data_IF_560548193060
#
_entry.id   IF_560548193060
#
_cell.length_a   1.000
_cell.length_b   1.000
_cell.length_c   1.000
_cell.angle_alpha   90.00
_cell.angle_beta   90.00
_cell.angle_gamma   90.00
#
_symmetry.space_group_name_H-M   'P 1'
#
loop_
_entity.id
_entity.type
_entity.pdbx_description
1 polymer ?
#
# COMPACT_ATOMS: atom_id res chain seq x y z
N UNK A 1 -0.74 0.89 -14.00
CA UNK A 1 -2.02 0.03 -13.12
C UNK A 1 -2.11 -0.99 -13.61
N UNK A 2 -2.23 -1.58 -15.15
CA UNK A 2 -3.21 -2.63 -15.58
C UNK A 2 -2.15 -4.31 -15.25
N UNK A 3 -1.21 -3.64 -14.35
CA UNK A 3 -0.24 -5.07 -14.08
C UNK A 3 -1.20 -5.81 -13.08
N UNK A 4 -1.84 -5.31 -11.90
CA UNK A 4 -2.27 -5.32 -10.87
C UNK A 4 -3.95 -5.61 -10.69
N UNK A 5 -4.50 -5.56 -11.67
CA UNK A 5 -5.84 -6.11 -11.85
C UNK A 5 -5.99 -7.71 -11.51
N UNK A 6 -5.10 -8.47 -12.37
CA UNK A 6 -4.90 -10.16 -11.45
C UNK A 6 -4.74 -10.00 -9.67
N UNK A 7 -4.44 -8.96 -9.31
CA UNK A 7 -4.50 -9.32 -7.57
C UNK A 7 -5.50 -8.88 -6.87
N UNK A 8 -6.65 -8.65 -7.61
CA UNK A 8 -8.21 -8.47 -7.59
C UNK A 8 -9.07 -9.29 -8.63
N UNK A 9 -8.56 -10.38 -9.00
CA UNK A 9 -9.00 -11.41 -9.59
C UNK A 9 -9.57 -11.40 -10.79
N UNK A 10 -8.82 -10.62 -11.86
CA UNK A 10 -9.28 -10.70 -12.73
C UNK A 10 -8.03 -11.00 -13.80
N UNK A 11 -7.28 -11.72 -13.21
CA UNK A 11 -6.31 -12.36 -14.07
C UNK A 11 -6.10 -12.38 -15.81
N UNK A 12 -7.40 -12.99 -16.27
CA UNK A 12 -8.16 -12.99 -17.63
C UNK A 12 -7.45 -11.55 -18.17
N UNK A 13 -7.62 -10.79 -17.69
CA UNK A 13 -7.79 -9.36 -18.35
C UNK A 13 -6.29 -9.15 -18.61
N UNK A 14 -5.74 -9.42 -19.97
CA UNK A 14 -4.42 -9.19 -20.75
C UNK A 14 -4.14 -8.28 -21.35
N UNK A 15 -5.32 -8.11 -22.13
CA UNK A 15 -5.71 -7.12 -23.52
C UNK A 15 -6.61 -5.55 -22.90
N UNK A 16 -5.97 -4.79 -23.75
CA UNK A 16 -6.87 -3.74 -23.45
C UNK A 16 -8.37 -3.35 -23.56
N UNK A 17 -8.44 -4.21 -24.76
CA UNK A 17 -9.82 -4.63 -25.29
C UNK A 17 -10.53 -5.17 -23.91
N UNK A 18 -9.74 -6.46 -22.88
CA UNK A 18 -10.48 -6.92 -22.25
C UNK A 18 -11.06 -6.27 -20.91
N UNK A 19 -9.76 -5.66 -20.81
CA UNK A 19 -9.86 -4.54 -19.39
C UNK A 19 -10.88 -3.75 -19.84
N UNK A 20 -11.40 -2.95 -20.91
CA UNK A 20 -12.11 -1.91 -21.39
C UNK A 20 -13.70 -2.68 -21.15
N UNK A 21 -14.02 -4.01 -21.56
CA UNK A 21 -14.53 -4.83 -21.46
C UNK A 21 -15.74 -4.98 -20.20
N UNK A 22 -14.37 -5.09 -19.00
CA UNK A 22 -14.47 -5.60 -17.61
C UNK A 22 -15.62 -4.36 -16.96
N UNK A 23 -14.46 -3.38 -17.32
CA UNK A 23 -14.65 -1.92 -16.79
C UNK A 23 -16.01 -1.42 -17.33
N UNK A 24 -16.32 -1.82 -18.23
CA UNK A 24 -18.43 -1.20 -18.94
C UNK A 24 -18.95 -2.03 -18.21
N UNK A 25 -18.93 -3.44 -17.54
CA UNK A 25 -19.32 -4.14 -16.65
C UNK A 25 -19.66 -3.76 -15.25
N UNK A 26 -18.20 -3.47 -14.93
CA UNK A 26 -18.45 -3.19 -13.59
C UNK A 26 -18.89 -1.64 -13.34
N UNK A 27 -19.00 -0.75 -14.31
CA UNK A 27 -19.83 0.13 -13.99
C UNK A 27 -21.33 0.62 -14.34
N UNK A 28 -21.91 -0.45 -14.49
CA UNK A 28 -23.33 -1.33 -14.61
C UNK A 28 -23.93 -1.89 -12.99
N UNK A 29 -22.59 -2.24 -12.43
CA UNK A 29 -23.28 -2.71 -11.01
C UNK A 29 -22.68 -1.73 -9.90
N UNK A 30 -22.20 -0.82 -9.96
CA UNK A 30 -21.45 0.30 -9.46
C UNK A 30 -21.93 -0.27 -7.87
N UNK A 31 -21.02 -0.51 -6.51
CA UNK A 31 -21.10 -0.16 -4.96
C UNK A 31 -21.43 1.35 -4.60
N UNK A 32 -20.92 2.07 -5.65
CA UNK A 32 -20.98 3.81 -4.88
C UNK A 32 -20.47 4.34 -6.01
N UNK A 33 -21.37 5.37 -6.07
CA UNK A 33 -20.73 6.70 -7.31
C UNK A 33 -21.01 7.51 -6.32
N UNK A 34 -19.39 8.88 -6.42
CA UNK A 34 -19.37 9.87 -6.15
C UNK A 34 -19.16 11.03 -7.23
N UNK A 35 -20.31 11.89 -7.47
CA UNK A 35 -19.60 13.25 -8.02
C UNK A 35 -19.48 14.50 -7.51
N UNK A 36 -18.12 14.72 -8.43
CA UNK A 36 -17.32 16.35 -8.00
C UNK A 36 -17.54 17.10 -9.17
N UNK A 37 -18.50 18.31 -8.84
CA UNK A 37 -18.39 19.52 -9.95
C UNK A 37 -17.34 20.31 -9.84
N UNK A 38 -16.15 20.02 -11.27
CA UNK A 38 -15.04 20.58 -11.04
C UNK A 38 -15.17 22.11 -11.78
N UNK A 39 -16.33 22.39 -12.74
CA UNK A 39 -16.38 24.12 -13.29
C UNK A 39 -17.71 23.91 -13.21
N UNK A 40 -18.35 24.87 -13.73
CA UNK A 40 -19.66 24.77 -14.95
C UNK A 40 -19.77 23.79 -15.25
N UNK A 41 -19.53 23.05 -16.70
CA UNK A 41 -19.38 22.25 -17.96
C UNK A 41 -18.78 20.81 -17.33
N UNK A 42 -17.56 21.26 -16.02
CA UNK A 42 -17.39 19.43 -16.32
C UNK A 42 -17.54 18.86 -14.77
N UNK A 43 -18.30 17.89 -14.94
CA UNK A 43 -18.87 16.60 -13.83
C UNK A 43 -17.88 15.57 -14.17
N UNK A 44 -17.22 15.66 -12.89
CA UNK A 44 -16.49 14.26 -12.33
C UNK A 44 -16.93 13.00 -11.94
N UNK A 45 -16.79 12.01 -12.32
CA UNK A 45 -17.20 10.62 -11.78
C UNK A 45 -16.56 10.08 -11.14
N UNK A 46 -16.43 9.12 -9.95
CA UNK A 46 -16.16 7.80 -9.81
C UNK A 46 -16.88 6.96 -8.59
N UNK A 47 -16.73 5.79 -9.80
CA UNK A 47 -17.63 4.44 -9.61
C UNK A 47 -16.52 3.21 -8.87
N UNK A 48 -16.73 3.06 -7.82
CA UNK A 48 -16.48 2.05 -6.78
C UNK A 48 -17.40 1.07 -7.15
N UNK A 49 -16.12 -0.50 -7.64
CA UNK A 49 -17.38 -1.54 -7.80
C UNK A 49 -16.68 -2.58 -7.27
N UNK A 50 -16.86 -2.73 -6.29
CA UNK A 50 -16.74 -4.29 -5.16
C UNK A 50 -16.62 -5.71 -5.64
N UNK A 51 -15.49 -6.41 -6.14
CA UNK A 51 -15.55 -7.76 -6.55
C UNK A 51 -15.25 -8.68 -5.26
N UNK A 52 -14.61 -8.07 -4.28
CA UNK A 52 -14.72 -9.12 -3.18
C UNK A 52 -15.62 -8.52 -1.86
N UNK A 53 -15.68 -8.52 -0.79
CA UNK A 53 -15.61 -7.76 0.10
C UNK A 53 -14.52 -6.86 0.51
N UNK A 54 -14.24 -5.49 0.48
CA UNK A 54 -13.34 -4.35 0.90
C UNK A 54 -12.08 -4.45 -0.59
N UNK A 55 -12.72 -5.39 -1.69
CA UNK A 55 -11.67 -5.82 -3.12
C UNK A 55 -12.33 -5.08 -4.19
N UNK A 56 -12.14 -4.13 -4.98
CA UNK A 56 -12.64 -3.92 -6.07
C UNK A 56 -11.84 -3.20 -6.92
N UNK A 57 -11.99 -2.27 -7.65
CA UNK A 57 -11.81 -1.44 -8.87
C UNK A 57 -12.64 -0.06 -8.91
N UNK A 58 -11.66 0.69 -8.36
CA UNK A 58 -12.66 2.44 -8.63
C UNK A 58 -12.28 2.72 -10.22
N UNK A 59 -13.03 3.62 -11.00
CA UNK A 59 -13.47 3.91 -12.18
C UNK A 59 -13.43 5.37 -12.33
N UNK A 60 -12.57 6.10 -12.65
CA UNK A 60 -12.58 7.76 -12.99
C UNK A 60 -12.64 8.09 -13.86
N UNK A 61 -13.78 8.79 -13.89
CA UNK A 61 -13.76 9.99 -15.81
C UNK A 61 -14.84 10.89 -16.05
N UNK A 62 -14.92 11.59 -16.24
CA UNK A 62 -15.91 12.48 -16.98
C UNK A 62 -17.51 12.07 -17.46
N UNK A 63 -18.43 13.00 -17.02
CA UNK A 63 -19.18 12.75 -17.59
C UNK A 63 -19.77 13.61 -18.73
N UNK A 64 -20.57 13.14 -19.52
CA UNK A 64 -20.30 13.55 -21.28
C UNK A 64 -21.79 14.22 -20.95
N UNK A 65 -22.34 15.24 -22.03
CA UNK A 65 -23.82 15.92 -22.09
C UNK A 65 -24.55 14.90 -22.40
N UNK A 66 -24.74 13.46 -22.38
CA UNK A 66 -25.69 12.28 -22.30
C UNK A 66 -25.79 11.56 -21.85
N UNK A 67 -24.70 11.81 -20.20
CA UNK A 67 -24.69 10.91 -19.33
C UNK A 67 -24.38 9.80 -19.31
N UNK A 68 -23.29 9.68 -20.73
CA UNK A 68 -22.24 8.45 -20.38
C UNK A 68 -20.71 8.97 -19.96
N UNK A 69 -20.02 8.03 -19.13
CA UNK A 69 -19.22 8.66 -18.56
C UNK A 69 -18.08 8.02 -19.68
N UNK A 70 -16.84 8.95 -19.93
CA UNK A 70 -15.59 9.09 -20.68
C UNK A 70 -15.01 8.73 -19.66
N UNK A 71 -14.14 7.11 -19.47
CA UNK A 71 -13.10 6.95 -18.16
C UNK A 71 -11.96 7.13 -18.83
N UNK A 72 -11.01 7.97 -17.48
CA UNK A 72 -9.94 8.61 -17.63
C UNK A 72 -8.86 7.45 -17.04
N UNK A 73 -8.99 7.04 -15.77
CA UNK A 73 -8.42 6.26 -15.62
C UNK A 73 -8.94 5.13 -14.60
N UNK A 74 -8.71 3.85 -13.76
CA UNK A 74 -9.28 2.93 -12.84
C UNK A 74 -8.09 2.45 -12.20
N UNK A 75 -8.38 2.20 -10.71
CA UNK A 75 -7.37 1.63 -10.00
C UNK A 75 -8.08 0.37 -9.26
N UNK A 76 -7.47 -0.80 -8.69
CA UNK A 76 -7.80 -1.90 -8.20
C UNK A 76 -7.68 -1.25 -6.45
N UNK A 77 -8.59 -1.53 -6.06
CA UNK A 77 -7.91 -1.21 -4.37
C UNK A 77 -8.31 -2.06 -3.60
N UNK A 78 -7.70 -2.21 -2.43
CA UNK A 78 -8.41 -3.25 -0.89
C UNK A 78 -8.23 -2.04 -0.01
N UNK A 79 -9.53 -2.16 0.81
CA UNK A 79 -9.79 -1.57 1.74
C UNK A 79 -9.47 -1.54 3.57
N UNK A 80 -8.64 -1.57 3.78
CA UNK A 80 -8.02 -1.73 5.08
C UNK A 80 -8.51 -0.82 6.59
N UNK A 81 -9.35 -1.30 7.25
CA UNK A 81 -9.86 -0.60 8.48
C UNK A 81 -8.77 -0.21 9.56
N UNK A 82 -7.54 -1.01 9.25
CA UNK A 82 -6.41 -1.33 10.36
C UNK A 82 -5.50 -0.91 10.14
N UNK A 83 -4.89 0.15 11.50
CA UNK A 83 -4.24 1.72 11.13
C UNK A 83 -2.74 0.98 11.09
N UNK A 84 -2.27 1.21 9.69
CA UNK A 84 -0.48 0.62 9.67
C UNK A 84 0.32 1.27 10.10
N UNK A 85 0.04 2.56 10.27
CA UNK A 85 1.07 3.82 11.43
C UNK A 85 -0.31 4.82 11.92
N UNK A 86 0.71 5.90 12.25
CA UNK A 86 0.17 7.24 13.11
C UNK A 86 1.54 7.91 12.95
N UNK A 87 2.60 8.18 12.32
CA UNK A 87 3.61 9.06 12.18
C UNK A 87 3.41 9.75 11.11
N UNK A 88 3.78 10.73 11.19
CA UNK A 88 3.96 12.18 10.05
C UNK A 88 3.59 12.27 8.39
N UNK A 89 2.52 12.13 8.17
CA UNK A 89 2.30 12.01 6.96
C UNK A 89 1.97 13.40 6.05
N UNK A 90 1.84 13.50 4.75
CA UNK A 90 1.89 14.58 4.06
C UNK A 90 1.57 14.34 3.01
N UNK A 91 0.35 15.09 2.17
CA UNK A 91 -0.45 14.05 1.02
C UNK A 91 -0.31 16.03 -0.11
N UNK A 92 0.22 15.24 -0.98
CA UNK A 92 0.65 15.98 -2.37
C UNK A 92 -0.18 15.65 -3.31
N UNK A 93 -0.90 16.75 -4.23
CA UNK A 93 -1.50 16.16 -5.34
C UNK A 93 -0.19 16.24 -6.56
N UNK A 94 -0.56 15.23 -7.54
CA UNK A 94 -0.24 15.10 -8.85
C UNK A 94 -0.20 16.32 -9.75
N UNK A 95 0.78 16.69 -10.49
CA UNK A 95 0.66 17.86 -11.55
C UNK A 95 -0.65 17.22 -12.41
N UNK A 96 -0.75 16.22 -12.62
CA UNK A 96 -1.03 15.79 -14.14
C UNK A 96 -3.01 15.20 -13.92
N UNK A 97 -3.09 14.61 -12.66
CA UNK A 97 -4.03 13.88 -12.49
C UNK A 97 -4.84 14.74 -11.12
N UNK A 98 -5.90 14.30 -11.27
CA UNK A 98 -6.73 14.60 -9.45
C UNK A 98 -6.46 13.39 -8.40
N UNK A 99 -5.05 12.98 -8.86
CA UNK A 99 -4.60 11.77 -7.69
C UNK A 99 -4.04 12.65 -6.57
N UNK A 100 -3.87 12.25 -5.66
CA UNK A 100 -3.00 12.43 -4.75
C UNK A 100 -1.84 11.43 -4.16
N UNK A 101 -0.72 11.68 -3.92
CA UNK A 101 0.22 10.76 -3.33
C UNK A 101 0.60 11.34 -1.35
N UNK A 102 0.40 10.03 -0.83
CA UNK A 102 0.74 10.22 0.62
C UNK A 102 2.36 10.43 0.62
N UNK A 103 2.93 10.83 1.46
CA UNK A 103 4.23 10.23 1.98
C UNK A 103 4.19 10.41 3.26
N UNK A 104 4.68 9.56 3.88
CA UNK A 104 4.90 8.99 5.13
C UNK A 104 6.30 8.40 5.47
N UNK A 105 6.54 8.71 6.59
CA UNK A 105 7.81 8.99 7.27
C UNK A 105 7.85 7.60 8.78
N UNK A 106 7.73 6.62 8.44
CA UNK A 106 7.75 5.32 8.71
C UNK A 106 9.46 5.13 9.27
N UNK A 107 9.67 5.22 10.76
CA UNK A 107 10.85 5.12 11.04
C UNK A 107 11.04 3.26 11.32
N UNK A 108 10.25 2.86 11.74
CA UNK A 108 10.42 1.07 11.71
C UNK A 108 11.18 0.56 10.68
N UNK A 109 10.50 1.43 9.16
CA UNK A 109 11.26 0.67 7.91
C UNK A 109 11.84 1.61 7.64
N UNK A 110 12.94 2.85 8.50
CA UNK A 110 13.57 3.25 7.94
C UNK A 110 13.93 3.91 6.59
N UNK A 111 12.43 4.28 5.74
CA UNK A 111 12.42 4.57 4.75
C UNK A 111 10.69 5.57 4.51
N UNK A 112 10.66 6.35 4.08
CA UNK A 112 9.96 7.06 3.55
C UNK A 112 8.89 6.86 2.31
N UNK A 113 7.70 6.45 2.90
CA UNK A 113 6.77 5.23 2.44
C UNK A 113 5.87 6.06 1.01
N UNK A 114 6.01 6.29 -0.09
CA UNK A 114 5.10 6.86 -0.89
C UNK A 114 3.83 6.12 -1.38
N UNK A 115 3.11 6.18 -1.45
CA UNK A 115 1.13 5.85 -1.47
C UNK A 115 0.21 6.57 -2.25
N UNK A 116 -0.65 5.56 -2.83
CA UNK A 116 -1.52 6.60 -3.56
C UNK A 116 -2.96 6.56 -2.20
N UNK A 117 -3.69 7.87 -2.72
CA UNK A 117 -4.88 8.02 -1.47
C UNK A 117 -5.79 7.44 -2.28
N UNK A 118 -6.84 7.04 -2.09
CA UNK A 118 -7.82 5.70 -2.35
C UNK A 118 -9.10 6.36 -2.03
N UNK A 119 -9.15 7.91 -1.59
CA UNK A 119 -10.50 8.77 -1.17
C UNK A 119 -10.21 10.01 -1.84
N UNK A 120 -9.26 10.59 -2.76
CA UNK A 120 -9.07 11.89 -3.90
C UNK A 120 -10.19 13.07 -3.41
N UNK A 121 -11.40 12.14 -4.11
CA UNK A 121 -12.89 13.19 -3.93
C UNK A 121 -13.40 13.70 -2.76
N UNK A 122 -12.79 12.93 -1.78
CA UNK A 122 -13.67 12.63 -0.52
C UNK A 122 -12.26 14.00 0.73
N UNK A 123 -10.92 13.51 0.16
CA UNK A 123 -10.34 14.88 0.80
C UNK A 123 -10.46 16.13 0.42
N UNK A 124 -10.59 16.21 -1.24
CA UNK A 124 -10.70 17.33 -1.42
C UNK A 124 -11.69 18.31 -1.21
N UNK A 125 -12.96 17.97 -1.23
CA UNK A 125 -14.20 18.11 -0.84
C UNK A 125 -13.94 18.53 0.94
N UNK A 126 -13.25 17.99 1.66
CA UNK A 126 -13.10 18.10 2.82
C UNK A 126 -12.04 19.53 3.29
N UNK A 127 -10.95 19.23 1.40
CA UNK A 127 -9.78 20.61 1.72
C UNK A 127 -11.16 21.98 1.71
N UNK A 128 -11.73 21.57 0.85
CA UNK A 128 -12.63 23.35 0.54
C UNK A 128 -13.52 23.57 1.30
N UNK A 129 -14.34 22.73 2.37
CA UNK A 129 -15.12 23.04 3.06
C UNK A 129 -14.33 23.39 4.23
N UNK A 130 -12.88 23.33 4.90
CA UNK A 130 -12.44 23.32 6.06
C UNK A 130 -11.24 24.45 5.65
N UNK A 131 -11.07 25.14 4.72
CA UNK A 131 -9.85 26.37 4.53
C UNK A 131 -8.76 26.01 5.50
N UNK A 132 -8.96 25.01 5.68
CA UNK A 132 -7.75 24.86 6.92
C UNK A 132 -6.68 23.63 6.56
N UNK A 133 -5.02 23.32 6.40
CA UNK A 133 -4.43 22.17 6.72
C UNK A 133 -5.33 21.22 7.20
N UNK A 134 -6.29 20.25 6.52
CA UNK A 134 -6.50 18.74 6.99
C UNK A 134 -4.97 18.19 7.32
N UNK A 135 -5.67 17.46 9.06
CA UNK A 135 -3.89 17.11 9.55
C UNK A 135 -4.42 15.19 9.37
N UNK A 136 -3.26 14.35 8.91
CA UNK A 136 -3.95 13.38 8.68
C UNK A 136 -3.37 12.73 10.36
N UNK A 137 -4.16 11.95 10.72
CA UNK A 137 -4.10 11.63 12.11
C UNK A 137 -3.94 9.99 12.10
N UNK A 138 -3.50 9.06 10.72
CA UNK A 138 -3.38 7.66 11.01
C UNK A 138 -3.47 7.61 9.23
N UNK A 139 -2.91 6.49 8.72
CA UNK A 139 -2.83 6.09 7.72
C UNK A 139 -3.00 4.18 7.60
N UNK A 140 -4.09 3.89 6.77
CA UNK A 140 -4.49 2.16 6.91
C UNK A 140 -3.69 2.60 5.47
N UNK A 141 -2.67 1.56 5.04
CA UNK A 141 -2.01 1.00 4.17
C UNK A 141 -2.25 -0.32 3.79
N UNK A 142 -2.43 -0.14 2.16
CA UNK A 142 -2.69 -1.73 1.43
C UNK A 142 -1.80 -1.93 0.56
N UNK A 143 -1.59 -3.07 -0.04
CA UNK A 143 -0.73 -3.49 -1.19
C UNK A 143 -1.60 -4.31 -2.17
N UNK A 144 -1.11 -4.16 -3.48
CA UNK A 144 -1.26 -5.30 -4.23
C UNK A 144 -0.13 -6.14 -4.74
N UNK A 145 0.13 -7.37 -4.37
CA UNK A 145 0.83 -8.22 -4.76
C UNK A 145 1.00 -8.60 -6.57
N UNK A 146 2.06 -7.50 -6.91
CA UNK A 146 2.19 -8.51 -8.91
C UNK A 146 2.84 -9.82 -8.82
N UNK A 147 3.81 -10.21 -7.91
CA UNK A 147 4.15 -11.50 -7.89
C UNK A 147 4.65 -11.59 -6.17
N UNK A 148 4.95 -12.97 -6.12
CA UNK A 148 5.58 -13.05 -4.32
C UNK A 148 5.84 -14.72 -4.38
N UNK A 149 6.41 -15.00 -3.80
CA UNK A 149 6.96 -16.30 -2.82
C UNK A 149 6.43 -16.61 -1.61
N UNK A 150 5.77 -17.47 -1.22
CA UNK A 150 5.48 -18.15 0.19
C UNK A 150 6.63 -18.74 0.56
N UNK A 151 7.25 -18.66 1.72
CA UNK A 151 8.88 -19.24 2.07
C UNK A 151 8.10 -19.91 3.32
N UNK A 152 8.16 -21.04 4.28
CA UNK A 152 8.04 -21.64 5.07
C UNK A 152 8.43 -21.76 6.56
N UNK A 153 8.06 -21.07 7.40
CA UNK A 153 8.89 -20.90 8.51
C UNK A 153 9.85 -21.93 8.69
N UNK A 154 11.43 -21.71 9.33
CA UNK A 154 12.38 -22.09 10.28
C UNK A 154 11.36 -22.53 11.37
N UNK A 155 11.35 -23.35 12.24
CA UNK A 155 10.75 -23.29 13.78
C UNK A 155 11.69 -22.60 14.52
N UNK A 156 11.29 -21.49 15.13
CA UNK A 156 12.03 -20.41 15.51
C UNK A 156 11.50 -20.94 17.01
N UNK A 157 12.26 -20.95 18.70
CA UNK A 157 11.62 -21.24 19.79
C UNK A 157 11.08 -20.12 20.21
N UNK A 158 9.98 -19.88 21.14
CA UNK A 158 9.31 -18.50 22.03
C UNK A 158 10.24 -18.13 22.38
N UNK A 159 11.51 -18.74 23.05
CA UNK A 159 12.70 -18.08 23.51
C UNK A 159 13.00 -16.84 22.54
N UNK A 160 12.97 -17.18 21.19
CA UNK A 160 13.97 -16.49 19.82
C UNK A 160 12.88 -15.36 19.65
N UNK A 161 11.61 -15.84 19.63
CA UNK A 161 10.59 -14.86 18.86
C UNK A 161 10.55 -13.57 20.00
N UNK A 162 10.40 -13.79 21.28
CA UNK A 162 10.28 -12.90 22.57
C UNK A 162 11.85 -12.13 22.39
N UNK A 163 12.84 -12.43 22.19
CA UNK A 163 13.99 -11.95 22.22
C UNK A 163 13.94 -10.81 20.67
N UNK A 164 13.70 -11.16 20.04
CA UNK A 164 13.72 -10.60 18.44
C UNK A 164 12.25 -9.35 18.83
N UNK A 165 11.93 -9.58 19.80
CA UNK A 165 10.71 -8.51 19.71
C UNK A 165 11.20 -6.83 20.62
N UNK A 166 11.83 -7.56 22.18
CA UNK A 166 12.38 -6.83 22.57
C UNK A 166 13.61 -5.84 21.97
N UNK A 167 14.64 -6.53 21.18
CA UNK A 167 15.40 -6.11 20.55
C UNK A 167 14.93 -5.37 19.43
N UNK A 168 13.56 -5.25 18.58
CA UNK A 168 13.41 -4.21 17.60
C UNK A 168 12.47 -3.20 18.68
N UNK A 169 12.22 -3.16 19.84
CA UNK A 169 11.54 -2.28 20.86
C UNK A 169 12.62 -1.30 21.21
N UNK A 170 14.02 -1.84 21.52
CA UNK A 170 14.67 -1.18 22.26
C UNK A 170 15.50 -0.41 20.92
N UNK A 171 16.06 -1.21 19.87
CA UNK A 171 15.95 -0.68 18.26
C UNK A 171 15.46 1.10 18.15
N UNK A 172 13.80 0.92 18.10
CA UNK A 172 13.32 2.30 17.86
C UNK A 172 13.47 2.91 18.65
N UNK A 173 13.68 2.25 20.23
CA UNK A 173 13.61 3.92 21.27
C UNK A 173 15.11 4.41 20.80
N UNK A 174 16.28 3.80 20.55
CA UNK A 174 17.67 4.59 19.96
C UNK A 174 17.09 5.21 19.05
N UNK A 175 16.79 4.79 18.07
CA UNK A 175 16.46 5.20 16.82
C UNK A 175 16.01 7.37 17.48
N UNK A 176 14.78 7.26 17.70
CA UNK A 176 14.44 8.48 18.48
C UNK A 176 14.86 9.24 19.53
N UNK A 177 15.95 8.47 20.05
CA UNK A 177 17.24 9.26 21.32
C UNK A 177 18.04 9.63 20.25
N UNK A 178 18.54 8.99 19.45
CA UNK A 178 19.91 9.49 18.37
C UNK A 178 19.06 10.79 17.24
N UNK A 179 17.73 10.84 17.18
CA UNK A 179 17.31 12.01 16.42
C UNK A 179 17.13 13.32 16.87
N UNK A 180 17.30 13.33 18.83
CA UNK A 180 16.92 14.05 19.19
C UNK A 180 18.53 14.82 20.13
N UNK A 181 19.29 13.96 19.60
CA UNK A 181 20.89 14.48 19.45
C UNK A 181 21.76 13.61 20.53
N UNK A 182 21.12 12.62 20.82
CA UNK A 182 21.86 12.06 21.51
C UNK A 182 22.94 10.89 21.15
N UNK A 183 24.27 11.59 21.34
CA UNK A 183 25.47 11.22 21.25
C UNK A 183 25.93 9.39 21.34
N UNK A 184 25.25 9.21 22.59
CA UNK A 184 25.38 8.24 23.22
C UNK A 184 24.58 6.80 22.59
N UNK A 185 23.28 7.33 21.95
CA UNK A 185 22.39 6.21 21.06
C UNK A 185 23.06 5.74 20.02
N UNK A 186 23.73 7.36 19.14
CA UNK A 186 24.35 7.17 17.92
C UNK A 186 25.44 6.29 17.67
N UNK A 187 26.48 5.84 19.08
CA UNK A 187 27.53 5.18 19.04
C UNK A 187 26.79 3.69 18.97
N UNK A 188 26.16 3.56 19.88
CA UNK A 188 25.21 2.36 20.30
C UNK A 188 24.95 1.80 18.89
N UNK A 189 23.74 2.42 17.78
CA UNK A 189 23.32 2.14 16.96
C UNK A 189 24.59 2.26 15.96
N UNK A 190 25.44 2.51 15.43
CA UNK A 190 26.71 2.71 14.63
C UNK A 190 27.68 1.18 14.90
N UNK A 191 27.98 0.69 16.76
CA UNK A 191 28.11 -0.25 17.10
C UNK A 191 27.32 -1.51 16.58
N UNK A 192 26.06 -1.71 16.96
CA UNK A 192 25.00 -2.88 16.26
C UNK A 192 25.23 -3.00 15.33
N UNK A 193 24.90 -1.77 14.62
CA UNK A 193 25.48 -1.90 12.81
C UNK A 193 26.49 -2.55 12.53
N UNK A 194 27.58 -1.97 13.24
CA UNK A 194 28.85 -2.86 12.75
C UNK A 194 28.51 -4.51 12.75
N UNK A 195 28.41 -4.71 14.03
CA UNK A 195 28.13 -6.52 14.39
C UNK A 195 27.12 -6.99 13.43
N UNK A 196 26.27 -6.62 13.30
CA UNK A 196 25.37 -7.12 12.51
C UNK A 196 25.62 -7.07 11.18
N UNK A 197 26.34 -5.92 10.38
CA UNK A 197 26.95 -6.33 8.86
C UNK A 197 28.02 -7.38 9.19
N UNK A 198 28.66 -7.41 9.90
CA UNK A 198 29.61 -8.67 10.05
C UNK A 198 29.00 -10.01 10.83
N UNK A 199 27.95 -10.27 11.08
CA UNK A 199 27.46 -11.24 11.49
C UNK A 199 26.45 -11.86 9.92
N UNK A 200 25.92 -10.62 9.47
CA UNK A 200 25.37 -11.56 7.85
C UNK A 200 26.05 -11.73 7.06
N UNK A 201 27.27 -10.79 6.87
CA UNK A 201 28.33 -11.06 6.17
C UNK A 201 29.17 -12.38 5.80
N UNK A 202 29.02 -13.01 7.34
CA UNK A 202 29.71 -14.28 7.65
C UNK A 202 28.74 -15.57 7.12
N UNK A 203 27.43 -15.20 7.56
CA UNK A 203 26.49 -16.44 7.21
C UNK A 203 26.09 -16.59 5.59
N UNK A 204 25.82 -15.24 5.26
CA UNK A 204 25.68 -15.22 3.62
C UNK A 204 26.69 -16.33 2.71
N UNK A 205 27.46 -16.48 3.34
CA UNK A 205 28.81 -17.27 2.77
C UNK A 205 27.90 -18.95 2.78
N UNK A 206 27.23 -19.27 3.71
CA UNK A 206 26.65 -20.51 3.72
C UNK A 206 25.34 -21.37 4.32
N UNK A 207 24.54 -20.16 4.33
CA UNK A 207 22.99 -19.82 4.55
C UNK A 207 22.10 -18.91 3.54
N UNK A 208 21.26 -19.65 3.37
CA UNK A 208 20.01 -19.10 2.49
C UNK A 208 19.47 -17.50 3.17
N UNK A 209 19.69 -16.79 2.00
CA UNK A 209 19.70 -15.36 2.33
C UNK A 209 18.41 -15.13 3.12
N UNK A 210 16.90 -15.99 2.53
CA UNK A 210 15.83 -16.18 3.37
C UNK A 210 15.69 -16.77 4.80
N UNK A 211 16.84 -17.29 5.00
CA UNK A 211 17.24 -17.67 6.50
C UNK A 211 17.78 -16.91 6.97
N UNK A 212 18.31 -15.54 6.69
CA UNK A 212 19.00 -14.72 7.27
C UNK A 212 18.33 -13.73 7.84
N UNK A 213 17.55 -13.48 6.64
CA UNK A 213 16.72 -11.87 6.82
C UNK A 213 15.45 -12.25 7.08
N UNK A 214 14.83 -11.94 7.81
CA UNK A 214 13.46 -11.81 8.66
C UNK A 214 12.65 -11.54 8.06
N UNK A 215 12.61 -9.94 7.85
CA UNK A 215 11.89 -8.62 7.01
C UNK A 215 12.65 -8.01 6.34
N UNK A 216 12.61 -7.29 5.22
CA UNK A 216 12.84 -6.27 4.84
C UNK A 216 11.48 -5.58 3.90
N UNK A 217 11.89 -4.32 3.16
CA UNK A 217 11.17 -3.28 2.72
C UNK A 217 11.92 -2.66 1.50
N UNK A 218 11.60 -2.48 0.94
CA UNK A 218 12.90 -2.25 -0.14
C UNK A 218 12.05 -1.19 -1.79
N UNK A 219 12.50 0.25 -1.69
CA UNK A 219 11.96 0.60 -3.03
C UNK A 219 12.29 -0.81 -4.59
N UNK A 220 11.29 -0.58 -5.25
CA UNK A 220 11.48 -1.50 -6.43
C UNK A 220 11.08 -1.31 -7.83
N UNK A 221 11.44 -1.19 -8.66
CA UNK A 221 10.87 -0.86 -10.23
C UNK A 221 11.07 1.01 -10.39
N UNK A 222 10.55 1.13 -11.30
CA UNK A 222 10.46 3.18 -11.82
C UNK A 222 9.80 4.00 -10.96
N UNK A 223 8.88 3.34 -10.57
CA UNK A 223 7.84 4.01 -9.78
C UNK A 223 8.05 4.55 -8.08
N UNK A 224 8.02 5.24 -7.88
CA UNK A 224 8.13 5.66 -6.37
C UNK A 224 7.21 4.73 -5.40
N UNK A 225 6.11 4.34 -5.85
CA UNK A 225 5.00 3.53 -5.14
C UNK A 225 5.10 2.10 -4.74
N UNK A 226 6.20 1.59 -5.69
CA UNK A 226 6.71 -0.16 -5.56
C UNK A 226 7.67 -0.35 -5.05
N UNK A 227 7.33 -1.43 -4.10
CA UNK A 227 7.70 -1.99 -2.90
C UNK A 227 8.24 -3.56 -2.96
N UNK A 228 9.66 -3.98 -2.98
CA UNK A 228 9.35 -5.13 -2.62
C UNK A 228 9.07 -5.23 -1.23
N UNK A 229 8.76 -6.43 -0.82
CA UNK A 229 8.74 -6.64 0.89
C UNK A 229 8.89 -8.05 0.99
N UNK A 230 9.82 -8.76 2.27
CA UNK A 230 9.81 -9.61 2.95
C UNK A 230 9.02 -9.36 4.46
N UNK A 231 8.16 -10.26 4.33
CA UNK A 231 7.82 -10.35 5.90
C UNK A 231 6.87 -11.52 6.27
N UNK A 232 6.34 -11.47 7.90
CA UNK A 232 5.98 -12.64 8.25
C UNK A 232 3.87 -12.75 7.77
N UNK A 233 3.44 -13.47 6.93
CA UNK A 233 2.22 -13.42 7.10
C UNK A 233 1.49 -13.87 8.23
N UNK A 234 0.53 -13.08 9.09
CA UNK A 234 0.22 -13.50 10.45
C UNK A 234 -1.06 -13.73 10.01
N UNK A 235 -1.97 -13.37 9.13
CA UNK A 235 -3.28 -14.13 8.53
C UNK A 235 -3.47 -14.34 7.22
N UNK A 236 -4.05 -15.26 6.66
CA UNK A 236 -4.93 -15.11 5.28
C UNK A 236 -6.31 -15.72 5.49
N UNK A 237 -7.28 -14.50 4.36
CA UNK A 237 -8.38 -15.01 3.98
C UNK A 237 -8.52 -15.12 2.81
N UNK A 238 -8.97 -15.94 2.31
CA UNK A 238 -9.75 -16.46 0.88
C UNK A 238 -11.30 -15.95 0.67
N UNK A 239 -10.92 -14.97 -0.84
CA UNK A 239 -12.17 -14.40 -1.12
C UNK A 239 -12.56 -14.69 -2.50
N UNK A 240 -13.68 -14.81 -2.93
CA UNK A 240 -14.03 -14.80 -4.01
C UNK A 240 -14.26 -13.77 -5.11
N UNK A 241 -13.91 -13.72 -6.28
CA UNK A 241 -14.57 -12.54 -7.28
C UNK A 241 -15.91 -12.54 -7.83
N UNK A 242 -16.53 -11.74 -7.39
CA UNK A 242 -17.96 -12.18 -7.84
C UNK A 242 -18.44 -12.41 -9.13
N UNK A 243 -17.46 -11.41 -10.40
CA UNK A 243 -17.89 -11.56 -11.54
C UNK A 243 -16.93 -12.49 -12.68
N UNK A 244 -15.73 -12.79 -11.72
CA UNK A 244 -15.20 -13.92 -12.34
C UNK A 244 -14.75 -15.28 -11.82
N UNK A 245 -15.34 -15.43 -10.65
CA UNK A 245 -15.03 -16.40 -9.92
C UNK A 245 -13.87 -16.84 -9.44
N UNK A 246 -12.89 -16.03 -9.45
CA UNK A 246 -11.53 -16.22 -9.29
C UNK A 246 -10.74 -16.20 -7.89
N UNK A 247 -10.04 -16.99 -7.45
CA UNK A 247 -9.87 -16.94 -5.54
C UNK A 247 -9.12 -15.39 -5.38
N UNK A 248 -9.13 -14.65 -4.51
CA UNK A 248 -7.90 -13.84 -3.83
C UNK A 248 -7.51 -14.26 -3.01
N UNK A 249 -6.52 -14.18 -2.37
CA UNK A 249 -5.90 -14.43 -1.06
C UNK A 249 -5.40 -13.03 -0.46
N UNK A 250 -6.21 -12.23 0.38
CA UNK A 250 -5.89 -11.46 1.23
C UNK A 250 -5.12 -11.65 2.40
N UNK A 251 -4.15 -11.07 2.64
CA UNK A 251 -2.49 -11.18 3.16
C UNK A 251 -2.50 -10.08 4.17
N UNK A 252 -2.35 -10.73 5.66
CA UNK A 252 -1.66 -9.69 6.41
C UNK A 252 -0.01 -10.32 7.02
N UNK A 253 0.48 -9.05 6.57
CA UNK A 253 2.08 -8.94 6.53
C UNK A 253 2.58 -8.24 8.01
#
# INVERSE_FOLDING_TARGET
MHKFLKSVGFSMCRREKDVRAILRTLAKDPASVRYYQLDHDTTICEIKCEAAPGIGVAIYGEMDDRDDMEIDYYYPYLESSEVSSTEYCTLQRHIDRDTYAGMLEEYRVGLSLIFYLLNPLEYRQKKQKLNSRLKVESVCLSGLASEGIIILPVQKSEKEKEKAKVAAANRNSLIRAAEGGDESAMETLSFDDYELYNSISRRIENEDIYSIVDTSFMPSGLESDQYAMLGEITSVEKRENRFTHEYIYDLRV
#
